data_IF_523771278995
#
_entry.id   IF_523771278995
#
_cell.length_a   1.000
_cell.length_b   1.000
_cell.length_c   1.000
_cell.angle_alpha   90.00
_cell.angle_beta   90.00
_cell.angle_gamma   90.00
#
_symmetry.space_group_name_H-M   'P 1'
#
loop_
_entity.id
_entity.type
_entity.pdbx_description
1 polymer ?
#
# COMPACT_ATOMS: atom_id res chain seq x y z
N UNK A 1 8.09 10.47 -6.68
CA UNK A 1 8.76 9.11 -6.03
C UNK A 1 10.19 8.97 -5.74
N UNK A 2 11.05 10.28 -6.38
CA UNK A 2 12.37 10.00 -6.57
C UNK A 2 13.47 9.78 -6.04
N UNK A 3 13.22 9.07 -4.45
CA UNK A 3 14.38 9.23 -3.26
C UNK A 3 14.36 7.48 -3.28
N UNK A 4 13.51 6.84 -3.08
CA UNK A 4 13.60 5.85 -2.57
C UNK A 4 14.13 4.28 -3.36
N UNK A 5 15.02 3.24 -2.89
CA UNK A 5 15.26 2.34 -3.69
C UNK A 5 14.44 1.06 -4.20
N UNK A 6 14.29 0.32 -4.59
CA UNK A 6 13.75 -1.05 -4.42
C UNK A 6 14.43 -2.05 -3.72
N UNK A 7 13.38 -2.67 -2.91
CA UNK A 7 14.57 -3.01 -1.63
C UNK A 7 13.70 -4.10 -1.85
N UNK A 8 12.44 -4.86 -2.50
CA UNK A 8 11.98 -6.57 -2.77
C UNK A 8 10.89 -5.94 -3.84
N UNK A 9 10.47 -7.38 -3.57
CA UNK A 9 8.82 -7.49 -4.15
C UNK A 9 7.77 -8.67 -4.01
N UNK A 10 6.78 -8.53 -3.87
CA UNK A 10 5.52 -8.71 -2.90
C UNK A 10 4.69 -8.90 -4.20
N UNK A 11 3.54 -10.54 -4.23
CA UNK A 11 3.06 -10.34 -4.71
C UNK A 11 3.03 -10.27 -6.85
N UNK A 12 3.78 -9.37 -6.89
CA UNK A 12 4.41 -9.04 -8.39
C UNK A 12 4.41 -7.51 -8.42
N UNK A 13 4.55 -6.58 -7.45
CA UNK A 13 4.60 -5.23 -7.61
C UNK A 13 5.61 -5.14 -6.51
N UNK A 14 6.79 -3.93 -6.59
CA UNK A 14 7.76 -3.66 -6.22
C UNK A 14 7.56 -3.49 -4.75
N UNK A 15 8.95 -3.37 -4.32
CA UNK A 15 8.92 -2.83 -2.59
C UNK A 15 10.04 -2.01 -2.51
N UNK A 16 9.24 -0.97 -1.95
CA UNK A 16 10.48 0.55 -1.93
C UNK A 16 10.73 0.98 -0.65
N UNK A 17 11.63 1.70 -0.07
CA UNK A 17 12.47 2.40 0.72
C UNK A 17 13.25 1.12 1.95
N UNK A 18 13.39 1.47 3.39
CA UNK A 18 14.14 0.61 3.98
C UNK A 18 12.83 -0.23 4.70
N UNK A 19 12.99 -1.60 4.70
CA UNK A 19 12.10 -2.69 5.04
C UNK A 19 13.17 -3.67 6.21
N UNK A 20 12.56 -3.36 7.24
CA UNK A 20 12.71 -4.06 8.66
C UNK A 20 12.36 -4.56 9.39
N UNK A 21 10.90 -5.65 9.22
CA UNK A 21 9.94 -6.20 9.56
C UNK A 21 10.23 -6.99 11.48
N UNK A 22 9.08 -6.31 12.17
CA UNK A 22 8.19 -5.71 11.77
C UNK A 22 7.79 -4.15 12.16
N UNK A 23 8.91 -3.62 11.98
CA UNK A 23 8.67 -2.26 12.79
C UNK A 23 8.61 -1.54 11.35
N UNK A 24 9.15 -2.01 10.27
CA UNK A 24 9.51 -1.23 9.17
C UNK A 24 9.33 -2.44 7.99
N UNK A 25 7.79 -1.72 7.32
CA UNK A 25 7.66 -3.09 5.74
C UNK A 25 7.61 -1.70 4.55
N UNK A 26 7.94 -0.67 4.91
CA UNK A 26 8.10 0.05 3.52
C UNK A 26 7.14 0.48 2.66
N UNK A 27 7.47 0.57 1.40
CA UNK A 27 5.96 0.96 0.55
C UNK A 27 6.06 0.12 -0.68
N UNK A 28 5.01 -0.44 -0.93
CA UNK A 28 4.27 -1.56 -1.46
C UNK A 28 3.74 -1.08 -2.99
N UNK A 29 3.72 -1.09 -3.86
CA UNK A 29 3.15 -1.23 -5.32
C UNK A 29 4.19 -0.07 -6.05
N UNK A 30 3.84 0.58 -7.27
CA UNK A 30 4.37 1.72 -7.98
C UNK A 30 3.12 2.73 -8.26
N UNK A 31 2.29 2.12 -9.21
CA UNK A 31 1.48 3.50 -9.93
C UNK A 31 0.25 3.11 -9.05
N UNK A 32 -0.09 1.98 -7.81
CA UNK A 32 -0.75 2.18 -6.65
C UNK A 32 0.17 1.97 -5.56
N UNK A 33 0.87 2.73 -5.00
CA UNK A 33 1.87 3.28 -3.56
C UNK A 33 0.86 3.00 -2.32
N UNK A 34 1.20 1.91 -1.69
CA UNK A 34 0.42 1.72 -0.28
C UNK A 34 1.95 1.53 0.20
N UNK A 35 1.81 2.98 1.47
CA UNK A 35 2.95 3.22 2.78
C UNK A 35 2.40 2.31 3.88
N UNK A 36 2.84 1.05 3.88
CA UNK A 36 2.62 0.35 5.41
C UNK A 36 2.78 0.71 6.78
N UNK A 37 3.83 1.35 6.62
CA UNK A 37 4.67 1.70 8.23
C UNK A 37 2.97 3.07 8.35
N UNK A 38 2.62 3.34 7.53
CA UNK A 38 1.62 4.38 7.99
C UNK A 38 -0.22 3.73 8.00
N UNK A 39 -0.21 2.69 6.84
CA UNK A 39 -0.83 2.44 6.86
C UNK A 39 -1.51 1.69 8.19
N UNK A 40 -2.83 1.90 8.75
CA UNK A 40 -3.41 1.73 9.84
C UNK A 40 -4.49 0.89 9.92
N UNK A 41 -4.89 -0.04 8.52
CA UNK A 41 -5.78 -1.06 8.41
C UNK A 41 -6.71 -0.90 8.62
N UNK A 42 -7.18 0.35 8.65
CA UNK A 42 -8.73 0.94 8.39
C UNK A 42 -9.90 0.28 7.39
N UNK A 43 -8.81 -0.43 6.23
CA UNK A 43 -9.73 -1.10 4.95
C UNK A 43 -10.61 -0.39 4.09
N UNK A 44 -10.76 1.11 4.33
CA UNK A 44 -11.24 1.97 3.43
C UNK A 44 -10.98 1.96 2.02
N UNK A 45 -9.87 1.54 1.73
CA UNK A 45 -9.41 1.38 0.77
C UNK A 45 -10.03 -0.10 -0.07
N UNK A 46 -10.15 -0.84 0.29
CA UNK A 46 -11.46 -1.97 0.17
C UNK A 46 -12.29 -1.99 -0.56
N UNK A 47 -12.85 -1.39 1.08
CA UNK A 47 -14.52 -0.60 0.44
C UNK A 47 -14.46 0.28 -0.83
N UNK A 48 -13.63 1.04 -0.76
CA UNK A 48 -14.07 1.95 -1.92
C UNK A 48 -13.78 1.65 -3.25
N UNK A 49 -12.51 0.43 -3.24
CA UNK A 49 -12.28 0.39 -4.82
C UNK A 49 -13.59 -0.62 -5.32
N UNK A 50 -13.00 0.13 -6.83
CA UNK A 50 -14.48 -0.73 -7.42
C UNK A 50 -14.11 -1.80 -8.53
N UNK A 51 -12.78 -1.79 -8.27
CA UNK A 51 -11.93 -3.05 -8.99
C UNK A 51 -11.05 -4.06 -8.30
N UNK A 52 -11.29 -3.82 -7.24
CA UNK A 52 -11.19 -4.30 -5.87
C UNK A 52 -9.35 -4.21 -5.75
N UNK A 53 -8.35 -3.63 -6.17
CA UNK A 53 -7.06 -3.62 -6.05
C UNK A 53 -6.45 -3.99 -5.23
N UNK A 54 -6.93 -3.72 -3.73
CA UNK A 54 -6.23 -4.06 -2.31
C UNK A 54 -6.73 -5.56 -1.79
N UNK A 55 -6.01 -5.65 -1.07
CA UNK A 55 -6.29 -6.75 -0.28
C UNK A 55 -5.81 -6.51 1.15
N UNK A 56 -6.27 -7.26 2.02
CA UNK A 56 -5.86 -7.23 3.64
C UNK A 56 -4.79 -8.58 3.98
N UNK A 57 -3.46 -8.14 3.97
CA UNK A 57 -2.23 -9.21 4.65
C UNK A 57 -1.90 -8.53 6.30
N UNK A 58 -2.04 -9.78 6.66
CA UNK A 58 -1.12 -9.69 7.90
C UNK A 58 0.24 -9.01 8.36
N UNK A 59 0.38 -8.30 9.80
CA UNK A 59 1.34 -7.60 10.16
C UNK A 59 1.58 -7.96 11.03
N UNK A 60 2.16 -9.18 11.89
CA UNK A 60 1.48 -9.03 13.39
C UNK A 60 2.88 -8.17 13.98
N UNK A 61 2.65 -7.74 14.87
CA UNK A 61 3.53 -6.41 15.53
C UNK A 61 4.13 -5.21 15.33
N UNK A 62 3.73 -4.74 14.09
CA UNK A 62 3.96 -3.93 13.66
C UNK A 62 3.03 -2.49 14.10
N UNK A 63 3.66 -1.48 14.64
CA UNK A 63 3.10 -0.67 15.43
C UNK A 63 2.12 0.18 15.28
N UNK A 64 1.60 0.70 13.83
CA UNK A 64 0.46 0.81 13.41
C UNK A 64 -0.66 -0.45 13.32
N UNK A 65 -0.76 -1.62 13.01
CA UNK A 65 -1.74 -2.31 12.66
C UNK A 65 -1.04 -3.63 12.79
N UNK A 66 -2.34 -4.22 13.04
CA UNK A 66 -1.95 -6.25 13.07
C UNK A 66 -2.34 -6.37 11.76
N UNK A 67 -2.21 -5.69 10.49
CA UNK A 67 -3.06 -5.75 8.96
C UNK A 67 -2.70 -4.70 8.24
N UNK A 68 -2.29 -4.74 7.07
CA UNK A 68 -2.07 -4.04 6.08
C UNK A 68 -2.80 -3.89 4.83
N UNK A 69 -3.42 -3.11 4.01
CA UNK A 69 -3.62 -2.88 2.42
C UNK A 69 -2.21 -2.77 1.73
N UNK A 70 -2.09 -4.02 0.76
CA UNK A 70 -1.26 -5.01 -0.10
C UNK A 70 -2.14 -4.49 -1.57
N UNK A 71 -1.29 -3.69 -2.53
CA UNK A 71 -2.28 -3.39 -3.62
C UNK A 71 -1.68 -4.59 -4.52
N UNK A 72 -2.20 -5.67 -4.50
CA UNK A 72 -1.97 -6.72 -5.45
C UNK A 72 -2.64 -6.40 -6.82
N UNK A 73 -3.48 -6.28 -6.69
CA UNK A 73 -3.96 -5.77 -8.36
C UNK A 73 -3.37 -4.32 -8.96
N UNK A 74 -2.37 -3.77 -8.43
CA UNK A 74 -2.18 -2.19 -9.08
C UNK A 74 -2.12 -1.90 -10.79
N UNK A 75 -2.22 -2.88 -11.56
CA UNK A 75 -2.45 -3.68 -12.76
C UNK A 75 -3.82 -2.97 -13.23
N UNK A 76 -4.62 -3.51 -12.26
CA UNK A 76 -6.64 -2.90 -12.71
C UNK A 76 -6.83 -1.70 -12.07
N UNK A 77 -6.06 -0.84 -11.80
CA UNK A 77 -6.17 0.28 -11.10
C UNK A 77 -6.80 1.53 -12.37
N UNK A 78 -7.69 2.10 -11.85
CA UNK A 78 -8.48 2.67 -12.92
C UNK A 78 -8.41 4.18 -12.86
N UNK A 79 -7.61 4.65 -11.79
CA UNK A 79 -7.12 5.82 -11.11
C UNK A 79 -7.93 6.73 -10.64
N UNK A 80 -9.30 6.24 -10.05
CA UNK A 80 -10.33 6.99 -9.55
C UNK A 80 -10.49 8.20 -8.22
N UNK A 81 -8.95 7.90 -7.91
CA UNK A 81 -8.50 8.95 -6.76
C UNK A 81 -9.29 8.23 -5.25
N UNK A 82 -10.34 7.51 -5.60
CA UNK A 82 -10.86 7.04 -4.16
C UNK A 82 -10.61 6.76 -3.18
N UNK A 83 -9.51 5.89 -3.44
CA UNK A 83 -8.83 5.05 -2.20
C UNK A 83 -7.78 6.23 -1.57
N UNK A 84 -7.16 6.94 -2.49
CA UNK A 84 -6.10 7.92 -1.87
C UNK A 84 -6.53 9.29 -1.28
N UNK A 85 -7.96 9.06 -1.74
CA UNK A 85 -8.87 10.63 -1.05
C UNK A 85 -9.20 10.29 0.52
N UNK A 86 -9.46 8.87 0.62
CA UNK A 86 -10.27 8.69 1.51
C UNK A 86 -9.92 7.60 3.01
N UNK A 87 -8.22 7.56 2.49
CA UNK A 87 -7.09 6.97 3.18
C UNK A 87 -7.25 8.39 4.31
N UNK A 88 -7.37 7.43 5.70
CA UNK A 88 -7.37 8.42 7.07
C UNK A 88 -5.93 8.41 7.34
N UNK A 89 -5.12 8.00 6.73
CA UNK A 89 -3.72 7.94 7.22
C UNK A 89 -3.16 8.53 6.01
N UNK A 90 -3.19 9.19 5.04
CA UNK A 90 -3.04 9.32 3.91
C UNK A 90 -1.91 8.36 3.07
N UNK A 91 -1.81 6.97 3.83
CA UNK A 91 -0.98 5.76 3.44
C UNK A 91 -0.54 5.60 1.68
N UNK A 92 -1.55 6.20 0.84
CA UNK A 92 -2.20 5.65 -0.35
C UNK A 92 -1.71 6.70 -1.28
N UNK A 93 -1.18 6.41 -1.98
CA UNK A 93 -0.74 7.54 -3.40
C UNK A 93 -0.57 6.81 -4.51
N UNK A 94 -1.69 7.37 -5.31
CA UNK A 94 -2.10 7.12 -7.09
C UNK A 94 -0.94 8.04 -7.80
N UNK A 95 -0.30 7.15 -9.01
CA UNK A 95 0.58 7.66 -9.98
C UNK A 95 0.08 7.44 -11.32
N UNK A 96 0.41 8.36 -12.45
CA UNK A 96 0.50 7.53 -13.83
C UNK A 96 1.23 7.12 -13.93
N UNK A 97 1.18 6.11 -15.15
CA UNK A 97 2.04 5.52 -14.90
C UNK A 97 3.48 5.78 -16.47
#
# INVERSE_FOLDING_TARGET
MNKLKISGEHAGHKVWGEVKPPEKLGIHGTNVAVDQDICNGDEVCVSVCPVNVFEMIPSPGHPTSNKKSDPVREKDCIQCMACETQCPTQAIKITPP
#
